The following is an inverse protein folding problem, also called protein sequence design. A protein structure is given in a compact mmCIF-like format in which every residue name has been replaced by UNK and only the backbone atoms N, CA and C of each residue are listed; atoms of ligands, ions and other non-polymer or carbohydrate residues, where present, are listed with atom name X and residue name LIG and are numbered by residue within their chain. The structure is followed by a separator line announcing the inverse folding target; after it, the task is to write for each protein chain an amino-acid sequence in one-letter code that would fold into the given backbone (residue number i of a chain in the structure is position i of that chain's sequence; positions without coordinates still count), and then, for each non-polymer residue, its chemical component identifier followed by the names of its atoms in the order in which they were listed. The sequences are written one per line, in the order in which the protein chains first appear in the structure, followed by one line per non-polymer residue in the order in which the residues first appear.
data_IF_675528241276
#
_entry.id   IF_675528241276
#
_cell.length_a   1.000
_cell.length_b   1.000
_cell.length_c   1.000
_cell.angle_alpha   90.00
_cell.angle_beta   90.00
_cell.angle_gamma   90.00
#
_symmetry.space_group_name_H-M   'P 1'
#
loop_
_entity.id
_entity.type
_entity.pdbx_description
1 polymer ?
#
# COMPACT_ATOMS: atom_id res chain seq x y z
N UNK A 1 9.10 -17.86 5.59
CA UNK A 1 10.13 -18.74 6.54
C UNK A 1 9.09 -19.89 7.23
N UNK A 2 8.22 -19.49 7.54
CA UNK A 2 7.62 -20.57 8.43
C UNK A 2 6.24 -21.70 7.30
N UNK A 3 5.62 -20.78 6.81
CA UNK A 3 4.99 -21.55 5.42
C UNK A 3 5.76 -22.61 4.75
N UNK A 4 7.10 -22.01 4.35
CA UNK A 4 7.73 -23.00 3.20
C UNK A 4 8.52 -24.13 4.42
N UNK A 5 8.60 -24.00 5.57
CA UNK A 5 9.07 -25.20 6.16
C UNK A 5 7.89 -26.16 6.51
N UNK A 6 6.49 -25.79 7.04
CA UNK A 6 5.31 -26.67 6.89
C UNK A 6 5.29 -27.20 5.63
N UNK A 7 5.20 -26.52 4.75
CA UNK A 7 4.72 -27.79 3.04
C UNK A 7 5.63 -28.15 2.85
N UNK A 8 7.17 -27.99 2.76
CA UNK A 8 8.30 -28.65 2.75
C UNK A 8 8.11 -29.85 3.29
N UNK A 9 7.66 -29.52 5.28
CA UNK A 9 7.37 -31.23 5.73
C UNK A 9 6.15 -31.89 5.47
N UNK A 10 5.09 -31.45 5.11
CA UNK A 10 4.18 -32.02 4.72
C UNK A 10 4.03 -32.22 3.49
N UNK A 11 5.19 -32.34 2.36
CA UNK A 11 5.89 -32.59 0.84
C UNK A 11 4.64 -32.15 0.30
N UNK A 12 3.68 -30.47 0.18
CA UNK A 12 2.86 -30.62 -0.89
C UNK A 12 3.62 -29.02 -1.27
N UNK A 13 3.74 -29.05 -2.55
CA UNK A 13 3.37 -27.88 -3.81
C UNK A 13 4.98 -28.08 -3.86
N UNK A 14 5.96 -29.16 -3.83
CA UNK A 14 7.54 -29.13 -4.21
C UNK A 14 7.64 -28.48 -5.64
N UNK A 15 7.20 -28.77 -5.86
CA UNK A 15 7.10 -28.31 -7.66
C UNK A 15 7.38 -26.40 -8.01
N UNK A 16 5.92 -26.19 -6.92
CA UNK A 16 6.02 -24.45 -6.94
C UNK A 16 7.20 -23.94 -6.16
N UNK A 17 7.70 -24.60 -4.60
CA UNK A 17 9.11 -24.54 -4.20
C UNK A 17 10.28 -24.19 -5.18
N UNK A 18 10.10 -25.34 -5.34
CA UNK A 18 11.66 -25.89 -6.11
C UNK A 18 10.99 -24.59 -7.41
N UNK A 19 10.87 -24.23 -8.33
CA UNK A 19 10.28 -23.21 -9.50
C UNK A 19 10.65 -22.16 -9.53
N UNK A 20 9.80 -21.46 -7.66
CA UNK A 20 10.04 -20.37 -7.52
C UNK A 20 11.76 -20.21 -7.18
N UNK A 21 12.20 -20.88 -6.04
CA UNK A 21 13.30 -20.74 -5.67
C UNK A 21 14.42 -20.60 -7.14
N UNK A 22 14.53 -21.64 -7.54
CA UNK A 22 15.34 -21.62 -9.11
C UNK A 22 15.25 -19.81 -9.36
N UNK A 23 14.12 -19.41 -9.97
CA UNK A 23 13.50 -18.32 -10.43
C UNK A 23 14.38 -17.35 -10.05
N UNK A 24 13.47 -17.17 -8.25
CA UNK A 24 14.09 -16.33 -7.52
C UNK A 24 15.62 -16.32 -7.81
N UNK A 25 16.45 -17.12 -7.69
CA UNK A 25 18.23 -17.22 -8.05
C UNK A 25 18.66 -16.96 -8.94
N UNK A 26 17.74 -17.19 -10.09
CA UNK A 26 18.37 -16.62 -11.42
C UNK A 26 18.39 -15.29 -11.97
N UNK A 27 16.96 -14.84 -11.01
CA UNK A 27 16.74 -13.20 -11.34
C UNK A 27 17.83 -12.67 -10.34
N UNK A 28 17.65 -13.38 -8.78
CA UNK A 28 18.98 -12.58 -7.85
C UNK A 28 20.31 -12.28 -8.67
N UNK A 29 20.62 -13.54 -9.07
CA UNK A 29 22.09 -14.04 -9.61
C UNK A 29 22.65 -12.78 -11.02
N UNK A 30 21.21 -12.66 -11.74
CA UNK A 30 21.30 -11.95 -13.07
C UNK A 30 21.02 -10.17 -12.59
N UNK A 31 20.75 -9.81 -11.69
CA UNK A 31 20.67 -8.45 -10.94
C UNK A 31 21.93 -8.25 -10.53
N UNK A 32 22.59 -9.30 -9.40
CA UNK A 32 24.14 -9.13 -8.87
C UNK A 32 24.87 -8.75 -9.59
N UNK A 33 25.14 -9.43 -11.12
CA UNK A 33 25.70 -9.76 -11.94
C UNK A 33 25.88 -8.38 -13.05
N UNK A 34 24.46 -7.74 -13.33
CA UNK A 34 24.37 -6.92 -13.78
C UNK A 34 25.15 -5.40 -13.16
N UNK A 35 25.06 -5.69 -11.47
CA UNK A 35 25.53 -4.39 -10.71
C UNK A 35 27.28 -4.86 -11.04
N UNK A 36 27.93 -5.73 -10.53
CA UNK A 36 29.07 -6.22 -10.59
C UNK A 36 29.43 -5.47 -11.98
N UNK A 37 29.04 -5.96 -13.29
CA UNK A 37 29.56 -5.37 -14.54
C UNK A 37 29.94 -4.06 -14.54
N UNK A 38 28.56 -3.08 -13.93
CA UNK A 38 28.87 -1.48 -14.17
C UNK A 38 29.25 -0.95 -12.72
N UNK A 39 29.28 -1.08 -12.01
CA UNK A 39 29.63 -0.68 -10.22
C UNK A 39 31.07 -1.02 -9.82
N UNK A 40 31.49 -2.87 -10.46
CA UNK A 40 32.76 -3.32 -9.52
C UNK A 40 32.31 -3.96 -8.18
N UNK A 41 30.77 -3.69 -8.28
CA UNK A 41 30.21 -3.96 -7.02
C UNK A 41 28.81 -4.73 -6.84
N UNK A 42 28.95 -6.62 -6.65
CA UNK A 42 27.48 -7.13 -6.68
C UNK A 42 26.49 -6.44 -5.82
N UNK A 43 26.98 -6.41 -4.66
CA UNK A 43 26.28 -5.78 -3.70
C UNK A 43 26.39 -4.07 -3.14
N UNK A 44 26.82 -3.49 -4.56
CA UNK A 44 26.47 -2.10 -4.51
C UNK A 44 24.85 -1.37 -4.27
N UNK A 45 23.93 -1.50 -4.71
CA UNK A 45 22.75 -1.23 -3.53
C UNK A 45 22.93 -1.25 -1.96
N UNK A 46 23.24 -2.62 -1.74
CA UNK A 46 23.28 -2.77 -0.22
C UNK A 46 24.35 -2.17 0.62
N UNK A 47 25.46 -1.46 0.20
CA UNK A 47 26.83 -0.73 0.54
C UNK A 47 26.17 0.69 0.37
N UNK A 48 25.40 0.88 -0.69
CA UNK A 48 24.76 2.40 -1.18
C UNK A 48 23.79 2.22 0.14
N UNK A 49 22.74 1.87 0.64
CA UNK A 49 21.88 1.97 1.47
C UNK A 49 22.20 2.04 2.93
N UNK A 50 23.76 1.19 2.84
CA UNK A 50 24.32 1.25 4.72
C UNK A 50 25.21 2.40 4.66
N UNK A 51 25.55 3.00 3.49
CA UNK A 51 26.55 4.16 3.51
C UNK A 51 25.08 5.16 3.92
N UNK A 52 24.15 5.41 3.51
CA UNK A 52 23.07 6.39 3.57
C UNK A 52 22.86 6.45 5.00
N UNK A 53 21.99 5.14 5.29
CA UNK A 53 21.86 5.07 6.09
C UNK A 53 23.08 5.26 7.52
N UNK A 54 24.40 5.10 7.36
CA UNK A 54 25.35 5.71 8.28
C UNK A 54 25.62 7.28 8.44
N UNK A 55 25.29 7.99 7.05
CA UNK A 55 25.00 9.53 6.81
C UNK A 55 23.99 9.91 7.52
N UNK A 56 22.76 9.40 8.20
CA UNK A 56 21.44 9.53 8.51
C UNK A 56 21.86 9.26 10.13
N UNK A 57 22.57 8.70 10.67
CA UNK A 57 22.46 8.02 11.89
C UNK A 57 22.34 9.01 13.00
N UNK A 58 22.28 10.38 12.84
CA UNK A 58 22.09 11.01 14.18
C UNK A 58 20.87 11.50 14.25
N UNK A 59 19.52 11.58 13.46
CA UNK A 59 18.75 11.01 13.25
C UNK A 59 17.60 9.86 13.37
N UNK A 60 18.65 9.42 13.71
CA UNK A 60 17.82 7.62 13.90
C UNK A 60 17.61 6.92 15.07
N UNK A 61 16.38 6.36 15.52
CA UNK A 61 16.05 5.77 16.33
C UNK A 61 16.62 5.30 17.53
N UNK A 62 18.07 4.69 17.14
CA UNK A 62 18.65 4.39 18.64
C UNK A 62 19.45 5.45 18.87
N UNK A 63 19.98 6.29 18.64
CA UNK A 63 20.58 7.59 19.17
C UNK A 63 19.44 8.80 19.99
N UNK A 64 18.72 9.03 19.37
CA UNK A 64 18.02 10.09 19.01
C UNK A 64 16.38 9.92 20.07
N UNK A 65 15.84 9.09 20.05
CA UNK A 65 14.27 9.02 20.48
C UNK A 65 13.75 7.19 20.84
N UNK A 66 14.43 7.08 21.64
CA UNK A 66 13.87 5.85 22.60
C UNK A 66 12.03 5.76 21.85
N UNK A 67 11.75 6.52 22.80
CA UNK A 67 10.15 7.08 22.75
C UNK A 67 9.71 6.92 21.20
N UNK A 68 10.07 7.48 20.18
CA UNK A 68 9.85 7.50 18.92
C UNK A 68 9.68 5.72 18.05
N UNK A 69 10.81 4.95 18.20
CA UNK A 69 10.88 4.06 18.50
C UNK A 69 9.69 2.92 19.36
N UNK A 70 9.42 3.42 20.34
CA UNK A 70 8.31 1.93 20.84
C UNK A 70 7.39 2.56 20.39
N UNK A 71 6.67 3.84 19.96
CA UNK A 71 5.98 4.42 18.90
C UNK A 71 6.11 3.63 17.76
N UNK A 72 7.01 3.65 17.15
CA UNK A 72 6.78 3.34 15.73
C UNK A 72 7.09 1.24 15.52
N UNK A 73 7.34 0.62 16.58
CA UNK A 73 6.70 -0.87 16.96
C UNK A 73 5.85 -0.91 17.58
N UNK A 74 4.88 -0.24 18.24
CA UNK A 74 3.13 -0.11 19.05
C UNK A 74 2.46 0.21 18.41
N UNK A 75 1.71 1.30 18.09
CA UNK A 75 1.12 1.73 17.79
C UNK A 75 0.96 3.05 15.91
N UNK A 76 2.13 3.03 15.69
CA UNK A 76 2.39 3.46 14.41
C UNK A 76 1.95 2.94 12.99
N UNK A 77 2.28 1.43 13.24
CA UNK A 77 1.28 0.77 12.01
C UNK A 77 0.05 0.49 11.98
N UNK A 78 -0.67 0.63 13.33
CA UNK A 78 -2.15 1.06 13.61
C UNK A 78 -2.44 2.08 12.82
N UNK A 79 -1.62 3.26 13.69
CA UNK A 79 -2.02 4.52 12.94
C UNK A 79 -2.01 4.45 11.26
N UNK A 80 -0.99 4.13 11.10
CA UNK A 80 -0.83 4.16 9.08
C UNK A 80 -1.53 3.34 8.83
N UNK A 81 -2.42 2.11 9.05
CA UNK A 81 -3.08 1.06 8.34
C UNK A 81 -4.59 1.98 8.31
N UNK A 82 -4.97 2.50 9.58
CA UNK A 82 -6.30 2.95 9.68
C UNK A 82 -5.86 4.66 8.94
N UNK A 83 -5.22 5.67 8.73
CA UNK A 83 -4.93 6.72 8.26
C UNK A 83 -4.56 6.38 6.32
N UNK A 84 -4.20 5.31 6.24
CA UNK A 84 -3.84 4.95 4.66
C UNK A 84 -5.57 4.44 3.64
N UNK A 85 -6.73 3.93 5.13
CA UNK A 85 -7.90 3.68 4.32
C UNK A 85 -7.63 1.70 4.45
N UNK A 86 -6.47 1.05 5.19
CA UNK A 86 -6.32 -0.39 4.66
C UNK A 86 -7.15 -0.84 6.33
N UNK A 87 -7.54 -0.17 7.08
CA UNK A 87 -7.66 -0.46 8.50
C UNK A 87 -8.86 -1.71 8.69
N UNK A 88 -9.86 -1.42 7.43
CA UNK A 88 -10.81 -2.26 7.13
C UNK A 88 -10.18 -3.93 7.08
N UNK A 89 -9.42 -3.61 5.51
CA UNK A 89 -8.97 -4.77 5.03
C UNK A 89 -8.22 -5.71 6.62
N UNK A 90 -7.25 -4.97 7.41
CA UNK A 90 -6.81 -5.83 8.60
C UNK A 90 -7.82 -6.07 8.91
N UNK A 91 -9.19 -5.11 10.11
CA UNK A 91 -10.47 -6.05 10.03
C UNK A 91 -11.05 -7.35 10.26
N UNK A 92 -11.39 -7.31 8.84
CA UNK A 92 -11.30 -8.35 8.19
C UNK A 92 -10.59 -9.60 7.94
N UNK A 93 -9.30 -9.48 7.63
CA UNK A 93 -8.07 -10.53 8.01
C UNK A 93 -8.44 -10.81 9.46
N UNK A 94 -8.06 -10.01 10.84
CA UNK A 94 -8.82 -10.52 11.69
C UNK A 94 -9.74 -11.45 11.98
N UNK A 95 -10.86 -10.77 11.12
CA UNK A 95 -12.24 -11.72 11.80
C UNK A 95 -12.18 -13.01 11.08
N UNK A 96 -11.40 -13.09 9.80
CA UNK A 96 -11.35 -14.35 9.42
C UNK A 96 -10.06 -15.31 9.74
N UNK A 97 -9.17 -14.60 10.54
CA UNK A 97 -8.13 -15.41 11.38
C UNK A 97 -9.17 -16.12 12.62
N UNK A 98 -10.13 -15.56 13.27
CA UNK A 98 -10.81 -15.69 14.47
C UNK A 98 -11.83 -17.02 14.26
N UNK A 99 -12.16 -16.89 12.56
CA UNK A 99 -13.33 -17.68 12.90
C UNK A 99 -12.62 -18.87 11.84
N UNK A 100 -11.04 -18.66 11.03
CA UNK A 100 -10.34 -19.91 10.45
C UNK A 100 -10.64 -21.70 11.11
N UNK A 101 -11.50 -22.08 12.13
CA UNK A 101 -12.00 -23.12 12.54
C UNK A 101 -13.12 -23.68 11.11
N UNK A 102 -13.91 -22.71 11.19
CA UNK A 102 -15.15 -23.28 9.99
C UNK A 102 -14.58 -23.83 9.19
N UNK A 103 -13.36 -23.27 8.34
CA UNK A 103 -13.29 -23.66 6.75
C UNK A 103 -11.83 -24.50 6.57
N UNK A 104 -11.93 -26.03 7.22
CA UNK A 104 -10.90 -27.13 7.16
C UNK A 104 -10.40 -26.80 5.69
N UNK A 105 -11.10 -26.92 4.89
CA UNK A 105 -10.72 -26.79 3.44
C UNK A 105 -10.27 -25.63 2.44
N UNK A 106 -10.47 -24.90 3.23
CA UNK A 106 -10.14 -23.61 2.33
C UNK A 106 -8.45 -23.19 2.50
N UNK A 107 -7.65 -22.31 1.84
CA UNK A 107 -7.02 -21.76 1.49
C UNK A 107 -6.63 -20.19 2.38
N UNK A 108 -8.03 -20.02 3.14
CA UNK A 108 -7.79 -19.07 3.92
C UNK A 108 -6.42 -18.78 4.85
N UNK A 109 -5.82 -20.04 5.56
CA UNK A 109 -4.94 -20.58 6.55
C UNK A 109 -3.39 -19.78 5.66
N UNK A 110 -2.90 -20.10 4.49
CA UNK A 110 -2.03 -19.67 3.44
C UNK A 110 -2.30 -18.03 3.53
N UNK A 111 -3.02 -17.78 2.78
CA UNK A 111 -3.64 -16.11 2.45
C UNK A 111 -2.96 -15.01 4.41
N UNK A 112 -4.21 -15.86 4.99
CA UNK A 112 -3.54 -15.28 6.48
C UNK A 112 -2.21 -15.36 6.84
N UNK A 113 -1.67 -16.61 6.60
CA UNK A 113 -0.12 -16.65 7.42
C UNK A 113 0.79 -15.84 6.13
N UNK A 114 0.64 -15.89 4.92
CA UNK A 114 1.48 -14.56 3.93
C UNK A 114 1.11 -13.82 4.28
N UNK A 115 0.11 -13.06 4.63
CA UNK A 115 -0.18 -11.76 4.60
C UNK A 115 0.13 -11.27 6.18
N UNK A 116 -0.33 -11.86 7.25
CA UNK A 116 0.72 -12.16 8.39
C UNK A 116 2.35 -11.93 8.54
N UNK A 117 2.92 -12.43 7.58
CA UNK A 117 4.57 -13.05 7.78
C UNK A 117 4.80 -11.20 6.92
N UNK A 118 4.42 -11.02 5.67
CA UNK A 118 4.50 -9.46 4.84
C UNK A 118 3.93 -8.53 5.94
N UNK A 119 3.07 -8.57 6.84
CA UNK A 119 3.12 -7.77 7.96
C UNK A 119 4.17 -7.59 8.42
N UNK A 120 4.48 -8.66 9.09
CA UNK A 120 5.72 -8.75 10.08
C UNK A 120 6.98 -8.02 9.56
N UNK A 121 7.57 -8.84 8.31
CA UNK A 121 8.29 -7.82 7.58
C UNK A 121 8.64 -6.46 7.96
N UNK A 122 7.33 -5.98 7.48
CA UNK A 122 7.12 -4.70 7.10
C UNK A 122 7.43 -3.82 8.64
N UNK A 123 6.40 -4.41 9.71
CA UNK A 123 6.40 -3.84 10.88
C UNK A 123 7.79 -3.89 11.96
N UNK A 124 8.61 -4.88 11.30
CA UNK A 124 9.76 -5.18 12.07
C UNK A 124 11.00 -4.98 11.24
N UNK A 125 10.66 -5.04 10.04
CA UNK A 125 11.60 -5.10 9.43
C UNK A 125 12.39 -3.97 9.26
N UNK A 126 14.23 -4.17 9.25
CA UNK A 126 15.05 -3.10 9.14
C UNK A 126 15.63 -3.18 7.91
N UNK A 127 16.06 -2.26 7.06
CA UNK A 127 16.79 -1.48 6.26
C UNK A 127 18.08 -1.44 6.05
N UNK A 128 18.75 -1.76 7.57
CA UNK A 128 20.15 -1.81 7.69
C UNK A 128 20.75 -3.19 8.21
N UNK A 129 21.54 -3.57 8.19
CA UNK A 129 22.03 -5.04 8.05
C UNK A 129 23.14 -4.82 9.58
N UNK A 130 23.73 -3.63 9.71
CA UNK A 130 24.88 -2.72 10.80
C UNK A 130 23.83 -2.43 11.67
N UNK A 131 22.70 -1.86 11.60
CA UNK A 131 21.80 -1.21 12.93
C UNK A 131 20.65 -1.65 12.61
N UNK A 132 19.49 -1.15 13.18
CA UNK A 132 18.22 -1.50 13.54
C UNK A 132 17.38 -0.51 12.94
N UNK A 133 17.34 -0.34 11.86
CA UNK A 133 16.89 1.04 11.14
C UNK A 133 15.16 0.54 10.38
N UNK A 134 14.26 1.05 11.19
CA UNK A 134 12.78 0.34 10.70
C UNK A 134 12.63 1.17 9.59
N UNK A 135 11.66 -0.45 8.51
CA UNK A 135 11.61 0.23 7.44
C UNK A 135 10.40 1.78 7.28
N UNK A 136 10.86 2.80 7.11
CA UNK A 136 9.53 3.71 6.91
C UNK A 136 8.39 3.34 6.40
N UNK A 137 7.41 3.81 6.96
CA UNK A 137 5.75 3.60 7.10
C UNK A 137 5.47 4.48 5.80
N UNK A 138 5.56 3.94 4.55
CA UNK A 138 4.61 4.91 3.67
C UNK A 138 4.06 3.91 2.55
N UNK A 139 2.64 4.61 1.94
CA UNK A 139 1.60 3.99 1.54
C UNK A 139 2.43 3.07 0.19
N UNK A 140 3.63 3.58 -0.40
CA UNK A 140 3.98 2.46 -1.31
C UNK A 140 4.91 2.03 -1.14
N UNK A 141 5.41 1.32 -0.45
CA UNK A 141 6.28 0.42 1.19
C UNK A 141 4.96 -1.02 1.01
N UNK A 142 3.43 -0.18 1.53
CA UNK A 142 2.80 -1.91 1.52
C UNK A 142 2.00 -2.53 0.28
N UNK A 143 2.85 -1.82 -0.72
CA UNK A 143 2.02 -2.45 -2.14
C UNK A 143 2.45 -3.80 -1.87
N UNK A 144 3.53 -4.56 -1.91
CA UNK A 144 3.98 -5.87 -1.48
C UNK A 144 2.72 -6.56 -0.47
N UNK A 145 2.33 -6.35 0.36
CA UNK A 145 1.08 -6.21 1.43
C UNK A 145 -0.02 -6.24 0.76
N UNK A 146 -0.48 -5.71 -0.02
CA UNK A 146 -2.25 -5.42 -0.37
C UNK A 146 -2.46 -6.48 -1.06
N UNK A 147 -2.34 -7.66 -1.35
CA UNK A 147 -2.53 -8.78 -2.34
C UNK A 147 -2.75 -9.49 -1.28
N UNK A 148 -2.09 -9.97 -0.91
CA UNK A 148 -2.30 -11.19 0.36
C UNK A 148 -3.41 -10.98 1.53
N UNK A 149 -2.58 -8.77 2.19
CA UNK A 149 -4.16 -8.60 2.82
C UNK A 149 -5.77 -8.57 2.61
N UNK A 150 -5.45 -8.36 1.54
CA UNK A 150 -7.12 -8.09 0.36
C UNK A 150 -7.95 -9.86 0.61
N UNK A 151 -7.08 -10.85 0.00
CA UNK A 151 -7.32 -11.62 -0.28
C UNK A 151 -7.69 -12.75 1.34
N UNK A 152 -7.15 -12.24 2.34
CA UNK A 152 -7.18 -12.61 4.12
C UNK A 152 -8.70 -11.53 4.13
N UNK A 153 -8.93 -10.62 3.97
CA UNK A 153 -9.74 -9.54 4.23
C UNK A 153 -11.08 -10.35 3.59
N UNK A 154 -10.66 -10.71 2.74
CA UNK A 154 -12.32 -11.69 1.34
C UNK A 154 -12.75 -12.74 2.29
N UNK A 155 -12.13 -13.52 2.62
CA UNK A 155 -12.19 -14.34 3.00
C UNK A 155 -12.79 -14.42 4.97
N UNK A 156 -12.65 -13.35 5.32
CA UNK A 156 -12.89 -12.60 6.61
C UNK A 156 -14.63 -11.97 5.72
N UNK A 157 -14.97 -12.02 4.66
CA UNK A 157 -16.22 -10.72 4.64
C UNK A 157 -17.20 -12.18 4.02
N UNK A 158 -16.76 -13.10 3.27
CA UNK A 158 -17.42 -14.13 3.27
C UNK A 158 -17.52 -14.97 4.03
N UNK A 159 -17.44 -15.36 5.40
CA UNK A 159 -17.88 -15.54 6.60
C UNK A 159 -18.77 -14.59 7.47
N UNK A 160 -18.80 -13.37 7.31
CA UNK A 160 -19.82 -12.35 7.30
C UNK A 160 -21.36 -12.56 6.52
N UNK A 161 -20.78 -12.26 5.28
CA UNK A 161 -22.00 -12.58 4.07
C UNK A 161 -22.90 -13.89 4.65
N UNK A 162 -22.23 -14.86 5.02
CA UNK A 162 -22.46 -16.52 4.89
C UNK A 162 -23.92 -16.41 6.49
N UNK A 163 -23.03 -16.04 7.11
CA UNK A 163 -23.57 -16.03 8.98
C UNK A 163 -24.08 -14.85 9.61
N UNK A 164 -23.79 -13.75 8.72
CA UNK A 164 -24.47 -12.21 9.62
C UNK A 164 -23.28 -12.47 10.82
N UNK A 165 -22.83 -13.19 11.17
CA UNK A 165 -22.07 -13.24 12.88
C UNK A 165 -21.12 -12.17 12.36
N UNK A 166 -21.04 -11.62 13.84
CA UNK A 166 -19.73 -10.20 14.23
C UNK A 166 -20.35 -9.39 13.97
N UNK A 167 -21.84 -9.09 13.10
CA UNK A 167 -21.75 -7.48 12.64
C UNK A 167 -21.75 -6.49 13.89
N UNK A 168 -22.27 -6.61 15.03
CA UNK A 168 -22.04 -5.67 16.10
C UNK A 168 -20.30 -5.43 16.57
N UNK A 169 -19.43 -6.30 16.57
CA UNK A 169 -17.99 -6.23 16.73
C UNK A 169 -17.47 -5.57 15.61
N UNK A 170 -17.73 -5.55 14.82
CA UNK A 170 -17.23 -5.27 13.17
C UNK A 170 -17.70 -3.63 12.94
N UNK A 171 -19.13 -3.40 13.40
CA UNK A 171 -19.61 -2.18 13.30
C UNK A 171 -19.36 -0.88 14.59
N UNK A 172 -18.68 -1.73 15.95
CA UNK A 172 -17.95 -1.10 16.56
C UNK A 172 -16.26 -0.83 16.58
N UNK A 173 -15.69 -1.46 15.75
CA UNK A 173 -14.38 -1.57 15.75
C UNK A 173 -14.28 -0.49 14.52
N UNK A 174 -15.12 -0.44 13.75
CA UNK A 174 -14.55 0.11 12.65
C UNK A 174 -15.62 1.97 12.84
N UNK A 175 -16.31 2.24 14.05
CA UNK A 175 -16.34 2.78 14.54
C UNK A 175 -15.38 3.95 15.61
N UNK A 176 -15.08 2.59 15.94
CA UNK A 176 -13.74 3.60 16.49
C UNK A 176 -12.62 3.84 15.70
N UNK A 177 -12.63 3.03 14.38
CA UNK A 177 -11.42 3.76 13.50
C UNK A 177 -12.07 4.86 13.22
N UNK A 178 -13.12 5.21 12.55
CA UNK A 178 -13.55 6.13 12.15
C UNK A 178 -13.08 7.88 13.05
N UNK A 179 -13.84 7.21 14.55
CA UNK A 179 -12.90 8.60 15.43
C UNK A 179 -11.59 8.54 15.76
N UNK A 180 -10.99 7.46 15.40
CA UNK A 180 -9.38 7.81 15.53
C UNK A 180 -8.71 7.90 13.89
N UNK A 181 -9.09 7.87 13.05
CA UNK A 181 -8.64 8.24 11.78
C UNK A 181 -8.74 10.14 11.36
N UNK A 182 -9.46 10.32 11.82
CA UNK A 182 -10.33 12.13 11.69
C UNK A 182 -9.68 12.91 10.36
N UNK A 183 -9.94 12.12 9.33
CA UNK A 183 -9.96 12.53 8.13
C UNK A 183 -11.06 11.93 7.41
N UNK A 184 -10.45 12.43 5.96
CA UNK A 184 -11.63 11.68 4.52
C UNK A 184 -11.58 10.30 4.66
N UNK A 185 -10.92 9.18 5.54
CA UNK A 185 -10.76 8.13 5.40
C UNK A 185 -12.28 7.40 6.69
N UNK A 186 -12.27 8.67 7.49
CA UNK A 186 -13.20 8.60 8.49
C UNK A 186 -14.38 8.31 7.51
N UNK A 187 -15.01 8.88 6.70
CA UNK A 187 -16.14 8.33 5.99
C UNK A 187 -16.38 7.35 5.78
N UNK A 188 -15.38 6.55 4.89
CA UNK A 188 -14.96 5.16 4.75
C UNK A 188 -15.39 4.03 5.62
N UNK A 189 -14.91 4.21 7.15
CA UNK A 189 -15.06 3.85 7.95
C UNK A 189 -16.79 4.02 8.87
N UNK A 190 -16.77 4.98 8.75
CA UNK A 190 -18.31 5.31 9.28
C UNK A 190 -19.36 4.40 7.98
N UNK A 191 -19.18 4.76 6.85
CA UNK A 191 -20.43 4.60 5.67
C UNK A 191 -20.39 2.77 6.56
N UNK A 192 -19.18 2.03 6.32
CA UNK A 192 -19.40 0.48 6.67
C UNK A 192 -19.57 0.09 8.01
N UNK A 193 -19.11 0.84 9.13
CA UNK A 193 -20.05 0.75 10.68
C UNK A 193 -21.62 0.54 10.26
N UNK A 194 -21.94 2.28 9.98
CA UNK A 194 -23.48 2.02 9.90
C UNK A 194 -24.36 0.94 9.43
N UNK A 195 -23.69 0.06 8.18
CA UNK A 195 -24.11 -1.13 7.21
C UNK A 195 -24.06 -1.82 8.35
N UNK A 196 -22.85 -2.67 8.93
CA UNK A 196 -22.68 -3.50 9.95
C UNK A 196 -23.47 -3.58 10.71
N UNK A 197 -23.59 -2.12 11.57
CA UNK A 197 -24.84 -2.02 12.71
C UNK A 197 -26.07 -2.11 12.33
N UNK A 198 -26.67 -1.56 11.00
CA UNK A 198 -27.79 -2.19 10.50
C UNK A 198 -28.05 -3.51 10.31
N UNK A 199 -27.09 -3.87 9.98
CA UNK A 199 -27.12 -5.55 9.75
C UNK A 199 -27.19 -6.35 10.94
N UNK A 200 -26.29 -5.94 12.34
CA UNK A 200 -26.09 -6.22 13.67
C UNK A 200 -28.06 -6.31 13.87
N UNK A 201 -29.05 -5.70 13.74
CA UNK A 201 -30.31 -5.37 14.47
C UNK A 201 -30.76 -6.07 13.13
N UNK A 202 -31.02 -5.78 11.66
CA UNK A 202 -32.00 -6.44 10.88
C UNK A 202 -31.92 -7.37 10.55
N UNK A 203 -30.36 -8.34 10.73
CA UNK A 203 -30.38 -9.36 9.97
C UNK A 203 -30.38 -10.43 10.64
N UNK A 204 -31.76 -11.38 9.88
CA UNK A 204 -32.28 -12.54 10.94
C UNK A 204 -32.17 -13.69 9.59
N UNK A 205 -31.78 -14.75 10.07
CA UNK A 205 -31.59 -15.94 9.43
C UNK A 205 -33.71 -16.50 9.14
N UNK A 206 -34.45 -16.22 9.63
CA UNK A 206 -36.16 -16.01 9.36
C UNK A 206 -36.19 -15.02 8.72
N UNK A 207 -35.92 -13.86 8.15
CA UNK A 207 -35.85 -13.01 7.28
C UNK A 207 -36.61 -13.47 6.09
N UNK A 208 -37.90 -12.75 5.20
CA UNK A 208 -38.39 -13.12 4.61
C UNK A 208 -37.65 -12.50 2.87
N UNK A 209 -37.14 -10.95 3.66
CA UNK A 209 -36.81 -10.06 2.12
C UNK A 209 -35.05 -11.02 2.72
N UNK A 210 -34.75 -11.00 0.94
CA UNK A 210 -33.47 -11.58 1.00
C UNK A 210 -32.17 -11.28 1.60
N UNK A 211 -32.24 -9.63 0.67
CA UNK A 211 -31.22 -8.61 1.05
C UNK A 211 -30.67 -8.69 3.24
N UNK A 212 -31.90 -9.06 4.04
CA UNK A 212 -31.87 -9.21 5.26
C UNK A 212 -31.24 -10.34 5.73
N UNK A 213 -31.31 -12.02 4.78
CA UNK A 213 -30.96 -12.72 5.11
C UNK A 213 -29.60 -13.00 4.91
N UNK A 214 -28.06 -13.76 5.95
CA UNK A 214 -27.70 -14.10 5.84
C UNK A 214 -27.38 -15.27 5.09
N UNK A 215 -26.29 -15.37 3.96
CA UNK A 215 -26.05 -16.66 3.20
C UNK A 215 -26.86 -16.59 1.64
N UNK A 216 -27.55 -15.05 1.59
CA UNK A 216 -28.22 -15.17 0.05
C UNK A 216 -27.09 -14.35 -0.64
N UNK A 217 -27.74 -14.56 -2.41
CA UNK A 217 -26.77 -13.53 -3.20
C UNK A 217 -27.35 -11.84 -2.95
N UNK A 218 -28.50 -11.91 -2.78
CA UNK A 218 -28.70 -10.37 -1.83
C UNK A 218 -27.80 -9.90 -1.18
N UNK A 219 -28.12 -10.50 -0.02
CA UNK A 219 -26.77 -10.34 0.84
C UNK A 219 -25.82 -9.96 0.86
N UNK A 220 -24.90 -10.66 0.04
CA UNK A 220 -23.62 -10.70 -0.66
C UNK A 220 -23.49 -9.59 -1.57
N UNK A 221 -24.43 -9.29 -2.18
CA UNK A 221 -24.07 -8.23 -3.10
C UNK A 221 -24.27 -6.40 -2.63
N UNK A 222 -25.47 -6.56 -1.92
CA UNK A 222 -25.56 -5.11 -1.24
C UNK A 222 -24.57 -4.95 0.05
N UNK A 223 -23.58 -6.21 0.46
CA UNK A 223 -22.26 -5.90 1.20
C UNK A 223 -21.33 -5.26 0.66
N UNK A 224 -20.95 -6.05 -0.92
CA UNK A 224 -20.09 -5.66 -1.82
C UNK A 224 -20.74 -4.20 -2.18
N UNK A 225 -21.92 -3.73 -2.81
CA UNK A 225 -21.98 -2.55 -2.77
C UNK A 225 -21.73 -1.34 -1.53
N UNK A 226 -21.78 -1.77 -0.70
CA UNK A 226 -21.45 -0.92 0.15
C UNK A 226 -20.01 -0.87 0.37
N UNK A 227 -19.21 -1.94 0.40
CA UNK A 227 -17.86 -1.53 0.49
C UNK A 227 -17.12 -1.00 -0.93
N UNK A 228 -17.55 -1.63 -2.13
CA UNK A 228 -16.94 -0.61 -2.97
C UNK A 228 -17.61 0.67 -3.22
N UNK A 229 -18.61 1.18 -3.19
CA UNK A 229 -19.30 2.28 -3.00
C UNK A 229 -18.31 3.26 -1.86
N UNK A 230 -18.18 2.78 -0.28
CA UNK A 230 -17.17 3.69 0.59
C UNK A 230 -16.19 3.41 0.28
N UNK A 231 -15.43 2.53 -0.75
CA UNK A 231 -13.90 2.80 -0.69
C UNK A 231 -13.85 3.49 -2.15
N UNK A 232 -15.22 3.72 -2.46
CA UNK A 232 -14.53 4.37 -4.32
C UNK A 232 -15.09 6.16 -3.86
N UNK A 233 -15.50 6.39 -2.40
CA UNK A 233 -15.62 7.76 -2.52
C UNK A 233 -14.08 8.56 -2.51
N UNK A 234 -13.22 7.99 -1.89
CA UNK A 234 -12.30 8.71 -1.86
C UNK A 234 -11.10 8.73 -2.86
N UNK A 235 -11.61 7.95 -4.09
CA UNK A 235 -10.75 8.38 -5.84
C UNK A 235 -11.51 9.11 -5.94
N UNK A 236 -12.90 8.92 -6.28
CA UNK A 236 -13.78 10.01 -7.22
C UNK A 236 -13.97 11.74 -6.08
N UNK A 237 -13.62 11.94 -5.00
CA UNK A 237 -13.17 13.09 -4.37
C UNK A 237 -12.04 13.27 -4.86
N UNK A 238 -10.93 12.65 -5.58
CA UNK A 238 -9.15 12.88 -5.75
C UNK A 238 -9.77 13.22 -6.97
N UNK A 239 -10.37 12.40 -7.67
CA UNK A 239 -10.70 12.48 -9.28
C UNK A 239 -11.22 14.24 -9.85
N UNK A 240 -12.23 14.76 -8.49
CA UNK A 240 -13.05 15.80 -8.95
C UNK A 240 -11.80 17.34 -8.29
N UNK A 241 -11.25 16.61 -7.56
CA UNK A 241 -10.06 17.52 -6.92
C UNK A 241 -9.17 18.59 -7.86
N UNK A 242 -9.34 19.61 -7.93
CA UNK A 242 -8.27 20.37 -9.18
C UNK A 242 -6.63 19.75 -8.99
N UNK A 243 -6.07 19.40 -9.53
CA UNK A 243 -4.81 18.76 -9.27
C UNK A 243 -4.18 19.58 -8.75
N UNK A 244 -3.32 19.43 -7.38
CA UNK A 244 -2.46 20.71 -6.87
C UNK A 244 -0.83 20.44 -7.59
N UNK A 245 -0.40 19.36 -8.46
CA UNK A 245 0.46 19.00 -9.29
C UNK A 245 0.74 20.14 -11.03
N UNK A 246 -0.72 20.40 -11.44
CA UNK A 246 -0.78 20.95 -12.14
C UNK A 246 -0.35 22.66 -11.72
N UNK A 247 0.29 22.83 -12.19
CA UNK A 247 1.11 24.57 -11.24
C UNK A 247 -0.07 25.49 -11.97
N UNK A 248 -1.10 25.59 -11.52
CA UNK A 248 -1.81 26.36 -11.53
C UNK A 248 -1.58 27.89 -12.23
N UNK A 249 -0.71 28.50 -10.98
CA UNK A 249 -0.53 29.51 -10.81
C UNK A 249 0.94 29.69 -11.66
N UNK A 250 1.56 28.79 -12.23
CA UNK A 250 2.56 28.61 -12.99
C UNK A 250 2.19 29.15 -14.28
N UNK A 251 1.12 27.83 -14.58
CA UNK A 251 0.59 27.86 -15.81
C UNK A 251 -0.36 29.65 -16.06
N UNK A 252 -0.68 30.12 -15.49
CA UNK A 252 -1.44 31.01 -15.61
C UNK A 252 -0.53 32.49 -15.80
N UNK A 253 0.60 32.29 -15.19
CA UNK A 253 1.90 33.54 -15.60
C UNK A 253 2.33 32.97 -16.59
N UNK A 254 2.59 31.61 -16.83
CA UNK A 254 3.01 31.40 -18.58
C UNK A 254 2.10 31.90 -19.26
N UNK A 255 0.79 31.74 -19.19
CA UNK A 255 -0.51 32.04 -19.98
C UNK A 255 -0.85 33.82 -20.41
N UNK A 256 -0.01 34.35 -19.30
CA UNK A 256 -0.43 35.71 -18.84
C UNK A 256 1.10 36.15 -19.91
N UNK A 257 2.20 35.93 -19.71
CA UNK A 257 3.17 36.30 -20.06
C UNK A 257 3.93 36.12 -20.82
N UNK A 258 3.70 34.90 -21.55
CA UNK A 258 4.25 34.17 -22.52
C UNK A 258 3.39 33.76 -23.53
N UNK A 259 2.02 34.46 -23.88
CA UNK A 259 1.39 35.18 -25.38
C UNK A 259 1.98 35.38 -26.28
N UNK A 260 1.69 35.02 -27.50
CA UNK A 260 2.67 35.60 -29.03
C UNK A 260 1.92 37.05 -28.99
N UNK A 261 2.71 37.82 -28.86
CA UNK A 261 4.27 37.41 -29.48
C UNK A 261 5.37 37.95 -28.71
N UNK A 262 4.86 37.51 -27.39
CA UNK A 262 5.82 37.48 -26.82
C UNK A 262 7.60 36.95 -27.16
N UNK A 263 8.34 37.97 -27.67
CA UNK A 263 9.91 37.33 -28.06
C UNK A 263 10.89 37.54 -26.32
N UNK A 264 11.50 36.13 -25.95
CA UNK A 264 12.32 36.04 -25.17
C UNK A 264 12.36 34.28 -24.62
N UNK A 265 14.10 34.55 -24.22
CA UNK A 265 14.78 32.56 -24.06
C UNK A 265 13.68 32.54 -22.09
N UNK A 266 13.25 31.26 -22.50
CA UNK A 266 12.60 31.02 -21.22
C UNK A 266 13.62 30.02 -20.86
N UNK A 267 14.95 30.25 -19.80
CA UNK A 267 15.22 28.94 -19.04
C UNK A 267 14.72 28.03 -18.38
N UNK A 268 14.65 26.69 -18.45
CA UNK A 268 13.75 25.60 -17.88
C UNK A 268 14.61 24.29 -17.72
N UNK A 269 14.91 23.59 -16.80
CA UNK A 269 15.87 22.46 -16.34
C UNK A 269 15.15 21.40 -17.27
N UNK A 270 16.58 20.81 -17.38
CA UNK A 270 16.11 19.59 -18.09
C UNK A 270 15.36 18.65 -17.59
N UNK A 271 14.88 18.51 -16.78
CA UNK A 271 13.71 17.74 -16.08
C UNK A 271 12.35 17.86 -16.24
N UNK A 272 12.63 19.60 -16.84
CA UNK A 272 10.73 19.62 -16.89
C UNK A 272 11.05 19.19 -18.90
N UNK A 273 11.95 19.81 -19.82
CA UNK A 273 12.20 19.57 -20.83
C UNK A 273 12.03 17.53 -21.62
N UNK A 274 12.48 17.10 -20.35
CA UNK A 274 12.40 15.71 -20.79
C UNK A 274 10.79 15.19 -20.08
N UNK A 275 10.15 15.88 -19.68
CA UNK A 275 8.89 15.74 -18.84
C UNK A 275 7.54 16.52 -19.61
N UNK A 276 7.55 17.27 -20.98
CA UNK A 276 6.98 18.07 -21.52
C UNK A 276 5.84 17.60 -22.02
N UNK A 277 5.41 16.04 -21.56
CA UNK A 277 4.27 15.72 -22.37
C UNK A 277 3.22 15.61 -20.80
N UNK A 278 4.46 15.97 -19.77
CA UNK A 278 2.90 15.28 -18.49
C UNK A 278 2.64 17.57 -18.12
N UNK A 279 3.84 18.40 -18.42
CA UNK A 279 3.66 19.83 -18.60
C UNK A 279 2.46 20.75 -19.76
N UNK A 280 2.76 20.02 -20.46
CA UNK A 280 1.93 20.71 -21.71
C UNK A 280 1.36 19.81 -23.04
N UNK A 281 0.83 18.78 -22.34
CA UNK A 281 -0.22 17.69 -22.66
C UNK A 281 -0.03 17.36 -23.85
N UNK A 282 1.03 16.44 -24.15
CA UNK A 282 1.85 16.02 -25.19
C UNK A 282 2.17 17.20 -25.86
N UNK A 283 2.05 17.86 -25.91
CA UNK A 283 2.43 18.86 -27.08
C UNK A 283 3.56 19.32 -27.30
N UNK A 284 4.78 18.92 -27.62
CA UNK A 284 5.84 19.76 -27.61
C UNK A 284 6.11 21.24 -27.96
N UNK A 285 6.60 22.11 -27.48
CA UNK A 285 6.75 23.62 -28.40
C UNK A 285 7.50 23.98 -28.38
N UNK A 286 7.51 24.77 -30.23
CA UNK A 286 8.48 24.17 -31.17
C UNK A 286 9.39 25.00 -31.43
N UNK A 287 10.19 25.55 -30.09
CA UNK A 287 11.02 26.37 -30.10
C UNK A 287 11.93 26.10 -28.59
N UNK A 288 12.22 24.79 -28.16
CA UNK A 288 13.04 24.52 -27.12
C UNK A 288 14.77 24.09 -27.67
N UNK A 289 15.50 25.05 -27.64
CA UNK A 289 16.88 24.74 -27.36
C UNK A 289 17.44 24.32 -26.14
N UNK A 290 17.67 22.74 -26.18
CA UNK A 290 18.37 22.31 -25.30
C UNK A 290 19.85 23.30 -25.27
N UNK A 291 20.06 24.04 -24.47
CA UNK A 291 21.63 24.09 -24.19
C UNK A 291 22.04 22.37 -23.51
N UNK A 292 22.65 22.08 -24.22
CA UNK A 292 23.46 20.63 -23.79
C UNK A 292 24.04 21.67 -22.84
N UNK A 293 24.51 21.17 -21.83
CA UNK A 293 25.52 20.83 -21.26
C UNK A 293 26.74 20.33 -21.71
N UNK A 294 27.71 21.32 -21.92
CA UNK A 294 29.22 20.24 -22.46
C UNK A 294 29.16 19.24 -20.95
N UNK A 295 29.70 18.22 -21.78
CA UNK A 295 29.91 16.62 -20.97
C UNK A 295 30.70 17.15 -19.33
N UNK A 296 30.35 16.96 -18.49
CA UNK A 296 30.78 17.37 -17.25
C UNK A 296 32.54 16.64 -17.52
N UNK A 297 33.10 17.68 -17.46
CA UNK A 297 34.88 17.29 -17.75
C UNK A 297 35.01 16.47 -16.59
N UNK A 298 35.75 15.42 -16.80
CA UNK A 298 35.92 14.34 -15.94
C UNK A 298 36.85 14.82 -14.99
N UNK A 299 36.59 14.94 -13.73
CA UNK A 299 37.80 15.14 -12.28
C UNK A 299 38.84 14.13 -12.40
N UNK A 300 39.33 14.82 -12.87
CA UNK A 300 40.99 13.37 -12.27
C UNK A 300 41.41 14.08 -11.36
#
# INVERSE_FOLDING_TARGET
MGVLLLDGWRQRNRQFWLTAFTVGTVLLLGYLAVYQVYTDDALYRIHLIERTNEFLKEGNYILGKRGALFYRLTTAPLDFFIGTGLGGALLFACAALLNQRRWPDSDAKYWLALAGSTLAFYWFGSTSLTQYNPITLLPRMTTPLLPPLCLAAGFGLRDFSRSGRGADWLALALLAYAGWARSSVSLIYGGLSLYFGLMAILASPTAHAGWRRPGTYAFAALLLLVVAGTTAVRPAYFMTKPSVSSHFEQNKLIKKHLQPPAQGVVFVDDYLVDNYDYYYGHKKPPAFISAAMPPAIPFA
#
